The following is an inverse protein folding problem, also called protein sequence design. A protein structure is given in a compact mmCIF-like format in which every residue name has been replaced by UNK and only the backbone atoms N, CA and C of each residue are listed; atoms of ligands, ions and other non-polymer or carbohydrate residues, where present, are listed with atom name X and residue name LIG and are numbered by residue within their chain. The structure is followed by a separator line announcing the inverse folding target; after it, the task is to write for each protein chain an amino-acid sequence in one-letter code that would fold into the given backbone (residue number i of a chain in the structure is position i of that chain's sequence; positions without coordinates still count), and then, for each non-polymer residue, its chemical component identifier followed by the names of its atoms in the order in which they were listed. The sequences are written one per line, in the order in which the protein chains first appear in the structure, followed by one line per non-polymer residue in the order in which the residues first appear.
data_IF_069843799572
#
_entry.id   IF_069843799572
#
_cell.length_a   1.000
_cell.length_b   1.000
_cell.length_c   1.000
_cell.angle_alpha   90.00
_cell.angle_beta   90.00
_cell.angle_gamma   90.00
#
_symmetry.space_group_name_H-M   'P 1'
#
loop_
_entity.id
_entity.type
_entity.pdbx_description
1 polymer ?
#
# COMPACT_ATOMS: atom_id res chain seq x y z
N UNK A 1 88.79 -23.81 0.14
CA UNK A 1 87.32 -24.60 -0.49
C UNK A 1 86.32 -24.36 0.33
N UNK A 2 85.52 -23.90 -1.55
CA UNK A 2 83.88 -23.99 -1.24
C UNK A 2 83.00 -23.02 -0.09
N UNK A 3 82.66 -21.98 -0.65
CA UNK A 3 81.33 -21.16 -0.07
C UNK A 3 80.32 -22.45 0.07
N UNK A 4 79.41 -22.04 1.22
CA UNK A 4 77.83 -22.32 0.91
C UNK A 4 77.18 -21.27 1.54
N UNK A 5 76.41 -20.58 0.67
CA UNK A 5 75.07 -19.77 0.97
C UNK A 5 74.54 -20.03 1.69
N UNK A 6 73.65 -19.06 2.56
CA UNK A 6 72.76 -19.26 3.56
C UNK A 6 71.10 -19.66 2.66
N UNK A 7 70.80 -20.11 3.30
CA UNK A 7 68.82 -19.76 2.53
C UNK A 7 68.34 -19.96 3.71
N UNK A 8 67.69 -18.56 4.52
CA UNK A 8 66.36 -19.12 5.20
C UNK A 8 65.38 -18.30 4.51
N UNK A 9 64.30 -19.49 4.18
CA UNK A 9 63.03 -19.02 3.85
C UNK A 9 62.35 -18.58 4.81
N UNK A 10 61.64 -17.06 4.71
CA UNK A 10 60.88 -16.49 5.00
C UNK A 10 59.61 -16.70 4.61
N UNK A 11 58.65 -17.21 5.24
CA UNK A 11 57.39 -17.31 4.67
C UNK A 11 56.28 -16.31 5.03
N UNK A 12 56.24 -15.21 4.39
CA UNK A 12 55.51 -14.27 4.61
C UNK A 12 53.83 -14.83 4.38
N UNK A 13 52.92 -14.98 5.53
CA UNK A 13 51.55 -15.18 5.82
C UNK A 13 51.10 -14.05 5.28
N UNK A 14 50.55 -13.65 4.18
CA UNK A 14 49.54 -12.63 3.48
C UNK A 14 48.34 -13.00 4.39
N UNK A 15 47.89 -12.67 5.43
CA UNK A 15 46.79 -12.50 5.70
C UNK A 15 45.73 -11.82 5.59
N UNK A 16 45.02 -12.13 4.22
CA UNK A 16 43.60 -11.18 3.76
C UNK A 16 42.74 -11.79 4.83
N UNK A 17 43.04 -10.06 5.63
CA UNK A 17 41.73 -9.55 6.58
C UNK A 17 40.52 -8.85 5.53
N UNK A 18 39.98 -10.21 5.17
CA UNK A 18 38.18 -9.62 4.38
C UNK A 18 37.22 -8.88 5.31
N UNK A 19 37.39 -7.40 5.06
CA UNK A 19 36.49 -6.59 5.27
C UNK A 19 35.17 -7.10 4.97
N UNK A 20 34.70 -8.15 6.15
CA UNK A 20 33.27 -8.21 6.11
C UNK A 20 32.39 -6.99 6.51
N UNK A 21 31.84 -6.60 5.04
CA UNK A 21 31.44 -5.30 5.39
C UNK A 21 29.77 -5.88 6.09
N UNK A 22 29.62 -5.63 7.51
CA UNK A 22 28.36 -5.84 8.02
C UNK A 22 27.30 -4.83 7.07
N UNK A 23 26.90 -5.90 6.82
CA UNK A 23 25.06 -5.20 5.69
C UNK A 23 24.59 -4.48 7.15
N UNK A 24 24.61 -3.06 7.26
CA UNK A 24 23.53 -2.74 8.30
C UNK A 24 22.25 -3.08 8.19
N UNK A 25 21.75 -3.31 9.10
CA UNK A 25 20.49 -4.05 9.02
C UNK A 25 19.50 -3.43 8.20
N UNK A 26 19.18 -3.22 6.98
CA UNK A 26 18.04 -2.68 5.87
C UNK A 26 17.07 -2.18 7.22
N UNK A 27 16.99 -0.93 7.26
CA UNK A 27 16.26 -0.37 8.10
C UNK A 27 14.32 -0.85 7.51
N UNK A 28 13.70 -1.91 7.95
CA UNK A 28 12.47 -2.41 7.16
C UNK A 28 11.88 -1.00 7.13
N UNK A 29 11.57 -0.25 5.99
CA UNK A 29 11.16 0.71 5.41
C UNK A 29 9.62 -0.21 5.65
N UNK A 30 8.63 0.86 6.49
CA UNK A 30 7.26 0.03 6.44
C UNK A 30 6.67 0.07 5.13
N UNK A 31 6.19 -0.84 4.69
CA UNK A 31 5.77 -1.75 3.23
C UNK A 31 5.15 -1.04 2.52
N UNK A 32 4.76 0.48 3.06
CA UNK A 32 3.73 0.92 2.14
C UNK A 32 4.51 1.81 1.70
N UNK A 33 5.77 2.22 2.06
CA UNK A 33 6.81 3.11 1.69
C UNK A 33 7.36 2.18 0.16
N UNK A 34 7.51 1.09 0.31
CA UNK A 34 8.15 0.09 -0.70
C UNK A 34 7.39 0.02 -1.66
N UNK A 35 5.86 -0.32 -1.31
CA UNK A 35 4.79 -0.41 -2.45
C UNK A 35 4.65 0.83 -2.86
N UNK A 36 4.93 2.24 -2.43
CA UNK A 36 4.44 3.52 -2.87
C UNK A 36 5.87 3.69 -3.93
N UNK A 37 7.65 3.89 -3.59
CA UNK A 37 8.12 3.92 -4.17
C UNK A 37 8.67 2.80 -5.49
N UNK A 38 8.03 1.41 -5.40
CA UNK A 38 8.39 0.59 -6.04
C UNK A 38 7.01 0.46 -7.49
N UNK A 39 5.65 1.11 -6.80
CA UNK A 39 4.39 1.01 -8.00
C UNK A 39 4.99 2.22 -8.63
N UNK A 40 5.42 3.60 -8.04
CA UNK A 40 6.18 4.62 -8.89
C UNK A 40 7.07 4.70 -10.03
N UNK A 41 8.06 3.50 -9.90
CA UNK A 41 9.09 2.72 -10.66
C UNK A 41 8.51 1.48 -11.58
N UNK A 42 7.05 1.26 -11.78
CA UNK A 42 6.52 0.09 -12.28
C UNK A 42 6.80 -1.23 -12.03
N UNK A 43 7.09 -1.39 -10.38
CA UNK A 43 7.57 -2.91 -10.00
C UNK A 43 8.85 -3.50 -10.51
N UNK A 44 10.30 -2.66 -10.03
CA UNK A 44 11.69 -3.09 -10.52
C UNK A 44 11.70 -4.77 -9.88
N UNK A 45 12.35 -5.31 -10.84
CA UNK A 45 13.24 -6.64 -10.34
C UNK A 45 14.09 -6.39 -9.43
N UNK A 46 14.01 -6.40 -7.73
CA UNK A 46 14.33 -6.49 -6.82
C UNK A 46 13.89 -6.92 -5.84
N UNK A 47 14.34 -7.82 -4.54
CA UNK A 47 13.71 -8.40 -2.96
C UNK A 47 12.75 -7.46 -2.70
N UNK A 48 12.89 -5.86 -2.55
CA UNK A 48 11.93 -5.21 -1.37
C UNK A 48 10.52 -4.89 -2.39
N UNK A 49 11.00 -4.40 -3.90
CA UNK A 49 9.51 -4.47 -4.78
C UNK A 49 9.15 -5.56 -4.94
N UNK A 50 9.47 -7.02 -5.29
CA UNK A 50 9.04 -8.38 -4.98
C UNK A 50 7.95 -8.53 -3.90
N UNK A 51 8.57 -8.28 -2.62
CA UNK A 51 7.92 -8.14 -1.40
C UNK A 51 6.88 -6.99 -1.65
N UNK A 52 6.99 -6.17 -1.61
CA UNK A 52 5.91 -5.01 -1.44
C UNK A 52 4.65 -5.47 -2.99
N UNK A 53 5.32 -5.84 -3.91
CA UNK A 53 4.17 -6.15 -4.56
C UNK A 53 3.12 -7.30 -4.24
N UNK A 54 3.93 -8.24 -4.00
CA UNK A 54 2.97 -9.11 -2.79
C UNK A 54 1.82 -8.80 -2.06
N UNK A 55 2.18 -8.09 -1.10
CA UNK A 55 1.49 -6.93 -0.19
C UNK A 55 0.39 -6.58 -0.55
N UNK A 56 0.82 -5.70 -1.86
CA UNK A 56 -0.06 -4.96 -2.76
C UNK A 56 -1.58 -6.05 -3.12
N UNK A 57 -0.79 -6.77 -3.69
CA UNK A 57 -1.66 -8.07 -4.42
C UNK A 57 -2.71 -8.45 -2.86
N UNK A 58 -1.50 -9.08 -2.37
CA UNK A 58 -2.62 -9.47 -1.05
C UNK A 58 -3.81 -8.36 0.02
N UNK A 59 -3.84 -7.02 0.17
CA UNK A 59 -4.47 -6.19 -0.08
C UNK A 59 -5.76 -6.51 -0.68
N UNK A 60 -5.63 -6.37 -2.09
CA UNK A 60 -6.24 -6.73 -3.02
C UNK A 60 -7.32 -7.88 -3.00
N UNK A 61 -6.46 -8.89 -2.57
CA UNK A 61 -7.33 -10.19 -2.51
C UNK A 61 -7.96 -10.80 -1.69
N UNK A 62 -9.06 -11.27 -1.43
CA UNK A 62 -10.21 -11.12 -1.21
C UNK A 62 -10.59 -11.17 -0.17
N UNK A 63 -11.75 -10.22 0.48
CA UNK A 63 -12.59 -10.09 1.47
C UNK A 63 -12.03 -10.23 2.96
N UNK A 64 -11.91 -8.67 3.35
CA UNK A 64 -12.24 -7.13 2.78
C UNK A 64 -10.88 -6.81 2.14
N UNK A 65 -11.67 -6.11 1.19
CA UNK A 65 -10.92 -5.65 -0.02
C UNK A 65 -10.15 -4.75 0.79
N UNK A 66 -8.82 -3.95 0.99
CA UNK A 66 -8.25 -3.06 1.23
C UNK A 66 -7.58 -2.35 0.69
N UNK A 67 -7.35 -0.97 0.48
CA UNK A 67 -6.60 0.32 -0.50
C UNK A 67 -5.80 0.04 -0.36
N UNK A 68 -4.88 -0.70 -1.81
CA UNK A 68 -3.52 -1.22 -2.11
C UNK A 68 -2.64 -0.26 -1.44
N UNK A 69 -2.33 0.70 -1.17
CA UNK A 69 -1.75 1.50 -0.95
C UNK A 69 -1.97 2.41 0.36
N UNK A 70 -1.52 2.40 1.93
CA UNK A 70 -1.91 3.37 3.32
C UNK A 70 -0.63 4.25 2.60
N UNK A 71 -1.12 5.99 1.83
CA UNK A 71 -0.01 6.14 2.04
C UNK A 71 0.67 7.18 3.15
N UNK A 72 -0.55 7.32 4.58
CA UNK A 72 -0.68 7.53 5.80
C UNK A 72 0.67 6.71 6.42
N UNK A 73 1.07 5.99 6.41
CA UNK A 73 1.92 4.95 6.99
C UNK A 73 3.59 4.95 6.00
N UNK A 74 3.69 5.79 5.22
CA UNK A 74 4.87 6.61 4.28
C UNK A 74 4.77 7.37 4.21
N UNK A 75 5.99 8.13 5.69
CA UNK A 75 6.04 9.37 5.82
C UNK A 75 7.65 10.01 4.94
N UNK A 76 7.11 10.43 3.58
CA UNK A 76 7.72 10.88 2.75
C UNK A 76 7.57 12.15 2.50
N UNK A 77 8.35 12.81 3.74
CA UNK A 77 8.62 14.82 3.75
C UNK A 77 6.89 15.20 2.90
N UNK A 78 5.83 14.80 3.37
CA UNK A 78 4.88 15.37 3.65
C UNK A 78 4.30 16.03 4.54
N UNK A 79 4.76 17.27 4.70
CA UNK A 79 4.77 17.89 6.44
C UNK A 79 3.58 17.29 6.75
N UNK A 80 3.64 16.82 7.90
CA UNK A 80 3.06 16.25 9.18
C UNK A 80 2.95 17.63 9.79
N UNK A 81 2.13 19.05 9.71
CA UNK A 81 2.20 19.60 10.88
C UNK A 81 1.30 18.81 11.86
N UNK A 82 2.29 18.31 12.52
CA UNK A 82 1.95 17.88 14.20
C UNK A 82 1.27 18.81 14.48
N UNK A 83 0.18 19.05 15.15
CA UNK A 83 -0.32 19.93 16.15
C UNK A 83 0.68 19.88 17.05
N UNK A 84 1.93 21.25 17.56
CA UNK A 84 2.76 21.08 18.21
C UNK A 84 2.33 20.48 19.72
N UNK A 85 2.93 19.24 19.88
CA UNK A 85 1.94 18.98 21.28
C UNK A 85 2.05 19.80 22.57
N UNK A 86 1.08 20.21 22.68
CA UNK A 86 0.87 21.72 23.43
C UNK A 86 1.94 21.61 24.33
N UNK A 87 2.52 23.15 24.63
CA UNK A 87 3.42 23.74 25.76
C UNK A 87 3.02 22.99 26.95
N UNK A 88 3.79 22.60 28.28
CA UNK A 88 3.05 22.35 29.22
C UNK A 88 2.43 23.23 29.78
N UNK A 89 2.48 24.50 29.33
CA UNK A 89 1.74 25.53 30.32
C UNK A 89 0.34 25.43 29.08
N UNK A 90 -0.11 25.07 27.93
CA UNK A 90 -1.42 25.49 27.38
C UNK A 90 -1.88 24.68 27.73
N UNK A 91 -1.79 22.56 28.00
CA UNK A 91 -2.26 21.63 29.07
C UNK A 91 -2.81 22.09 30.04
N UNK A 92 -1.83 22.84 31.00
CA UNK A 92 -2.49 23.57 31.90
C UNK A 92 -3.15 23.81 32.31
N UNK A 93 -3.49 24.95 31.16
CA UNK A 93 -4.91 25.93 31.00
C UNK A 93 -6.33 25.41 30.68
N UNK A 94 -5.88 24.15 29.69
CA UNK A 94 -7.16 23.57 29.28
C UNK A 94 -7.28 22.47 30.36
N UNK A 95 -6.59 21.91 31.45
CA UNK A 95 -6.94 21.53 32.43
C UNK A 95 -7.70 22.36 33.28
N UNK A 96 -7.26 23.73 33.55
CA UNK A 96 -8.00 24.36 34.55
C UNK A 96 -9.50 24.78 33.94
N UNK A 97 -9.71 24.75 32.71
CA UNK A 97 -10.91 25.31 31.97
C UNK A 97 -11.79 23.95 32.14
N UNK A 98 -11.34 23.33 32.58
CA UNK A 98 -12.55 21.90 32.25
C UNK A 98 -12.86 21.82 33.80
N UNK A 99 -12.48 22.55 34.86
CA UNK A 99 -13.49 22.58 36.52
C UNK A 99 -14.33 23.20 36.09
N UNK A 100 -15.75 21.95 35.87
CA UNK A 100 -16.90 21.97 36.70
C UNK A 100 -17.25 21.11 37.60
N UNK A 101 -16.85 21.44 38.81
CA UNK A 101 -16.89 20.28 40.12
C UNK A 101 -18.56 19.74 39.79
N UNK A 102 -18.02 18.31 39.16
CA UNK A 102 -19.23 17.07 39.58
C UNK A 102 -18.17 15.81 40.20
N UNK A 103 -17.90 15.94 41.24
CA UNK A 103 -17.42 14.84 41.98
C UNK A 103 -18.41 13.58 41.90
N UNK A 104 -17.51 12.53 41.37
CA UNK A 104 -17.77 11.37 40.87
C UNK A 104 -16.72 10.42 41.30
N UNK A 105 -17.22 9.13 42.02
CA UNK A 105 -15.99 8.23 42.61
C UNK A 105 -15.17 7.62 41.40
N UNK A 106 -14.32 6.70 41.99
CA UNK A 106 -12.84 6.44 41.05
C UNK A 106 -13.41 4.69 40.43
N UNK A 107 -13.88 4.54 39.33
CA UNK A 107 -13.79 4.07 38.50
C UNK A 107 -12.16 3.60 37.54
N UNK A 108 -11.76 2.26 38.30
CA UNK A 108 -10.55 2.12 37.76
C UNK A 108 -10.50 1.30 36.03
N UNK A 109 -11.06 1.85 35.23
CA UNK A 109 -10.72 1.32 33.38
C UNK A 109 -9.74 2.28 32.57
N UNK A 110 -8.86 1.89 33.03
CA UNK A 110 -7.78 2.56 32.10
C UNK A 110 -8.68 3.26 30.66
N UNK A 111 -8.24 4.35 29.86
CA UNK A 111 -9.00 4.83 28.59
C UNK A 111 -7.56 4.13 27.93
N UNK A 112 -8.78 2.78 26.80
CA UNK A 112 -8.04 2.38 25.96
C UNK A 112 -8.62 3.95 24.48
N UNK A 113 -7.31 4.45 24.87
CA UNK A 113 -6.86 5.61 23.59
C UNK A 113 -7.53 5.42 22.36
N UNK A 114 -8.61 5.36 21.81
CA UNK A 114 -9.37 4.84 20.45
C UNK A 114 -8.07 5.59 20.07
N UNK A 115 -7.21 4.85 18.92
CA UNK A 115 -6.33 5.28 17.87
C UNK A 115 -7.38 6.13 17.07
N UNK A 116 -7.72 7.33 16.91
CA UNK A 116 -9.03 7.84 16.11
C UNK A 116 -8.35 7.21 15.05
N UNK A 117 -9.47 6.25 14.11
CA UNK A 117 -9.07 6.20 12.74
C UNK A 117 -9.56 7.14 11.67
N UNK A 118 -9.36 8.67 11.91
CA UNK A 118 -9.51 9.60 11.38
C UNK A 118 -7.99 10.53 10.68
N UNK A 119 -6.97 9.99 11.44
CA UNK A 119 -5.60 10.63 11.10
C UNK A 119 -5.03 9.76 9.09
N UNK A 120 -5.97 9.04 9.04
CA UNK A 120 -5.52 8.54 7.72
C UNK A 120 -5.67 8.89 6.35
N UNK A 121 -6.33 9.71 6.12
CA UNK A 121 -6.63 10.14 4.81
C UNK A 121 -6.29 11.69 5.17
N UNK A 122 -5.34 12.53 5.96
CA UNK A 122 -5.25 14.12 5.58
C UNK A 122 -3.61 13.94 5.17
N UNK A 123 -3.48 13.42 3.96
CA UNK A 123 -2.20 13.59 3.30
C UNK A 123 -2.24 14.21 1.83
N UNK A 124 -2.01 15.52 2.08
CA UNK A 124 -2.03 16.25 0.46
C UNK A 124 -0.75 15.67 -0.23
N UNK A 125 -1.93 15.10 -1.41
CA UNK A 125 -1.45 14.09 -2.15
C UNK A 125 -2.16 15.28 -3.86
N UNK A 126 -2.31 16.36 -3.52
CA UNK A 126 -2.65 16.98 -4.68
C UNK A 126 -1.36 17.42 -6.28
N UNK A 127 -0.13 17.49 -5.56
CA UNK A 127 0.74 17.49 -6.47
C UNK A 127 1.28 16.39 -7.62
N UNK A 128 2.10 16.35 -8.44
CA UNK A 128 1.96 15.48 -9.54
C UNK A 128 2.73 14.55 -9.59
N UNK A 129 3.77 14.86 -8.58
CA UNK A 129 4.24 13.66 -7.91
C UNK A 129 4.17 12.06 -7.37
N UNK A 130 2.42 12.73 -7.41
CA UNK A 130 1.66 11.78 -6.97
C UNK A 130 0.61 11.47 -8.02
N UNK A 131 0.47 12.22 -8.81
CA UNK A 131 -0.59 11.85 -10.31
C UNK A 131 -0.56 10.04 -10.22
N UNK A 132 0.47 9.27 -10.04
CA UNK A 132 0.53 7.93 -10.25
C UNK A 132 -0.28 7.28 -9.12
N UNK A 133 -0.36 7.93 -7.73
CA UNK A 133 -0.89 7.29 -6.63
C UNK A 133 -2.66 7.26 -7.14
N UNK A 134 -3.20 8.78 -7.83
CA UNK A 134 -4.53 9.23 -7.91
C UNK A 134 -4.42 8.54 -9.20
N UNK A 135 -4.08 7.90 -10.29
CA UNK A 135 -4.48 6.84 -11.40
C UNK A 135 -4.59 5.60 -11.06
N UNK A 136 -4.22 4.95 -10.05
CA UNK A 136 -4.81 3.67 -9.48
C UNK A 136 -6.39 3.86 -9.00
N UNK A 137 -7.08 2.51 -9.96
CA UNK A 137 -8.72 2.33 -10.24
C UNK A 137 -8.45 0.30 -9.83
N UNK A 138 -9.40 0.50 -8.58
CA UNK A 138 -9.70 -0.48 -8.14
C UNK A 138 -11.03 -1.35 -8.37
N UNK A 139 -11.24 -2.04 -9.14
CA UNK A 139 -12.57 -2.81 -9.92
C UNK A 139 -12.60 -3.77 -9.06
N UNK A 140 -13.62 -4.14 -8.13
CA UNK A 140 -14.07 -5.14 -7.52
C UNK A 140 -15.44 -5.68 -8.49
N UNK A 141 -15.14 -6.56 -9.22
CA UNK A 141 -16.21 -7.09 -10.06
C UNK A 141 -16.46 -8.37 -9.71
N UNK A 142 -18.15 -8.11 -9.73
CA UNK A 142 -19.13 -8.95 -9.39
C UNK A 142 -19.85 -9.38 -10.24
N UNK A 143 -19.95 -9.54 -11.25
CA UNK A 143 -20.53 -10.01 -12.71
C UNK A 143 -21.03 -11.32 -13.16
N UNK A 144 -22.92 -11.57 -12.89
CA UNK A 144 -23.20 -12.33 -13.77
C UNK A 144 -24.18 -12.38 -15.02
N UNK A 145 -24.32 -13.22 -15.79
CA UNK A 145 -25.14 -13.35 -16.90
C UNK A 145 -25.06 -14.73 -17.30
N UNK A 146 -27.29 -14.73 -17.31
CA UNK A 146 -27.48 -16.02 -17.68
C UNK A 146 -28.91 -16.33 -18.79
N UNK A 147 -28.91 -17.20 -19.73
CA UNK A 147 -30.68 -17.11 -20.22
C UNK A 147 -31.25 -18.12 -18.95
N UNK A 148 -32.31 -17.67 -18.93
CA UNK A 148 -33.68 -18.17 -18.15
C UNK A 148 -33.92 -19.26 -19.07
N UNK A 149 -35.14 -19.64 -18.49
CA UNK A 149 -36.08 -20.56 -19.26
C UNK A 149 -37.27 -19.73 -20.31
N UNK A 150 -37.16 -18.70 -20.68
CA UNK A 150 -37.97 -18.15 -21.36
C UNK A 150 -37.02 -17.79 -22.43
N UNK A 151 -35.95 -17.90 -22.44
CA UNK A 151 -34.62 -17.18 -23.36
C UNK A 151 -34.26 -16.07 -22.95
N UNK A 152 -34.64 -15.17 -22.10
CA UNK A 152 -34.53 -14.15 -21.80
C UNK A 152 -32.88 -14.00 -21.02
N UNK A 153 -32.38 -13.09 -21.02
CA UNK A 153 -31.29 -12.62 -20.33
C UNK A 153 -31.31 -12.04 -19.15
N UNK A 154 -30.28 -12.61 -18.49
CA UNK A 154 -30.50 -12.13 -16.65
C UNK A 154 -29.30 -11.90 -16.72
N UNK A 155 -29.21 -10.46 -16.28
CA UNK A 155 -27.71 -10.29 -16.03
C UNK A 155 -27.97 -9.35 -14.17
N UNK A 156 -27.11 -9.69 -13.74
CA UNK A 156 -26.71 -9.28 -12.62
C UNK A 156 -25.09 -8.63 -12.65
N UNK A 157 -25.00 -7.21 -12.02
CA UNK A 157 -23.46 -6.54 -11.91
C UNK A 157 -23.55 -5.83 -10.36
N UNK A 158 -22.56 -6.26 -9.44
CA UNK A 158 -22.36 -5.37 -8.23
C UNK A 158 -20.99 -4.85 -8.39
N UNK A 159 -20.40 -4.76 -9.17
CA UNK A 159 -18.84 -4.11 -9.51
C UNK A 159 -18.79 -2.17 -8.92
N UNK A 160 -17.95 -2.20 -8.52
CA UNK A 160 -17.67 -1.14 -7.55
C UNK A 160 -16.04 -0.49 -8.07
N UNK A 161 -16.06 0.63 -7.90
CA UNK A 161 -14.87 1.11 -8.14
C UNK A 161 -14.26 1.70 -7.13
N UNK A 162 -12.99 1.45 -6.81
CA UNK A 162 -11.72 2.37 -5.71
C UNK A 162 -10.98 3.02 -5.82
N UNK A 163 -10.53 4.59 -5.52
CA UNK A 163 -9.72 5.42 -5.92
C UNK A 163 -9.51 6.44 -4.72
N UNK A 164 -7.80 6.39 -5.02
CA UNK A 164 -7.60 8.03 -4.01
C UNK A 164 -8.41 8.87 -4.99
N UNK A 165 -8.47 9.86 -3.33
CA UNK A 165 -9.05 11.35 -3.63
C UNK A 165 -7.25 12.12 -3.81
N UNK A 166 -7.28 13.47 -3.24
CA UNK A 166 -6.38 14.67 -3.22
C UNK A 166 -5.97 14.42 -2.19
N UNK A 167 -6.41 14.59 -1.20
CA UNK A 167 -6.27 14.15 0.51
C UNK A 167 -5.48 12.28 0.92
N UNK A 168 -5.26 11.81 0.09
CA UNK A 168 -4.86 10.24 0.35
C UNK A 168 -6.60 9.43 0.10
N UNK A 169 -7.25 9.90 0.91
CA UNK A 169 -9.02 9.37 0.97
C UNK A 169 -8.60 8.12 0.44
N UNK A 170 -9.34 6.93 0.17
CA UNK A 170 -9.63 6.03 -0.44
C UNK A 170 -11.00 5.73 -0.54
N UNK A 171 -12.16 5.68 -1.30
CA UNK A 171 -13.27 5.85 -1.61
C UNK A 171 -13.54 4.62 -2.69
N UNK A 172 -15.19 4.05 -1.98
CA UNK A 172 -15.32 3.21 -3.03
C UNK A 172 -17.08 3.78 -3.69
N UNK A 173 -17.04 3.80 -4.77
CA UNK A 173 -18.12 4.02 -6.02
C UNK A 173 -18.84 2.92 -6.60
N UNK A 174 -20.18 3.56 -6.91
CA UNK A 174 -20.78 1.73 -7.88
C UNK A 174 -20.05 1.79 -9.44
N UNK A 175 -20.08 1.08 -9.53
CA UNK A 175 -19.44 0.60 -11.01
C UNK A 175 -20.52 -0.25 -11.66
N UNK A 176 -19.49 -0.33 -13.09
CA UNK A 176 -19.90 -1.63 -14.06
C UNK A 176 -19.34 -2.32 -14.95
N UNK A 177 -19.13 -3.59 -15.26
CA UNK A 177 -18.47 -4.08 -16.40
C UNK A 177 -18.24 -3.16 -17.63
N UNK A 178 -18.73 -2.21 -17.72
CA UNK A 178 -18.59 -1.87 -18.94
C UNK A 178 -17.78 -0.74 -18.74
N UNK A 179 -16.89 -0.40 -17.40
CA UNK A 179 -16.17 0.57 -17.61
C UNK A 179 -14.60 -0.18 -16.64
N UNK A 180 -14.34 -1.13 -16.97
CA UNK A 180 -13.88 -2.30 -16.50
C UNK A 180 -13.01 -1.89 -17.73
N UNK A 181 -11.33 -1.68 -17.61
CA UNK A 181 -10.69 -1.63 -19.15
C UNK A 181 -10.31 -3.13 -19.46
N UNK A 182 -10.44 -2.87 -20.71
CA UNK A 182 -9.81 -4.26 -21.50
C UNK A 182 -8.82 -5.06 -21.17
N UNK A 183 -8.08 -4.57 -20.61
CA UNK A 183 -7.10 -5.56 -19.77
C UNK A 183 -7.63 -6.53 -18.92
N UNK A 184 -8.60 -6.58 -18.55
CA UNK A 184 -9.21 -7.21 -18.15
C UNK A 184 -9.39 -9.00 -18.54
N UNK A 185 -9.08 -9.87 -17.88
CA UNK A 185 -9.87 -11.13 -18.60
C UNK A 185 -11.52 -10.97 -18.59
N UNK A 186 -12.12 -10.52 -17.54
CA UNK A 186 -13.47 -10.48 -17.57
C UNK A 186 -13.90 -10.62 -19.14
N UNK A 187 -15.03 -11.72 -19.20
CA UNK A 187 -15.29 -12.45 -20.36
C UNK A 187 -16.67 -11.39 -20.86
N UNK A 188 -16.39 -10.69 -22.23
CA UNK A 188 -17.17 -9.65 -22.84
C UNK A 188 -18.07 -10.46 -24.18
N UNK A 189 -19.29 -11.79 -24.15
CA UNK A 189 -19.44 -12.68 -25.01
C UNK A 189 -20.76 -11.20 -26.23
N UNK A 190 -20.72 -11.41 -27.33
CA UNK A 190 -21.49 -10.95 -27.96
C UNK A 190 -23.15 -11.16 -27.66
N UNK A 191 -23.64 -12.69 -27.12
CA UNK A 191 -24.64 -12.66 -26.77
C UNK A 191 -25.09 -13.25 -25.22
N UNK A 192 -25.87 -13.79 -25.20
CA UNK A 192 -26.25 -14.13 -23.64
C UNK A 192 -25.67 -15.55 -23.01
N UNK A 193 -24.22 -15.53 -23.28
CA UNK A 193 -23.24 -16.92 -22.69
C UNK A 193 -23.69 -16.83 -21.40
N UNK A 194 -23.58 -18.28 -20.43
CA UNK A 194 -23.60 -17.94 -19.19
C UNK A 194 -22.28 -17.35 -18.94
N UNK A 195 -22.05 -16.42 -18.09
CA UNK A 195 -21.03 -15.79 -17.64
C UNK A 195 -21.39 -15.88 -15.42
N UNK A 196 -20.02 -16.75 -14.62
CA UNK A 196 -19.67 -16.12 -13.57
C UNK A 196 -18.81 -15.29 -13.00
N UNK A 197 -18.23 -14.29 -12.75
CA UNK A 197 -16.83 -13.51 -12.84
C UNK A 197 -17.22 -12.83 -11.52
N UNK A 198 -15.83 -12.99 -10.58
CA UNK A 198 -15.70 -12.38 -9.70
C UNK A 198 -14.04 -12.34 -9.27
N UNK A 199 -13.98 -10.61 -10.03
CA UNK A 199 -12.21 -10.66 -9.56
C UNK A 199 -11.84 -8.79 -8.95
N UNK A 200 -10.80 -9.00 -8.80
CA UNK A 200 -10.07 -7.80 -8.36
C UNK A 200 -9.41 -7.50 -9.13
N UNK A 201 -9.98 -6.30 -10.33
CA UNK A 201 -9.24 -5.96 -10.92
C UNK A 201 -8.21 -4.91 -11.02
N UNK A 202 -7.25 -4.16 -11.13
CA UNK A 202 -6.48 -3.15 -10.11
C UNK A 202 -5.36 -2.66 -11.73
N UNK A 203 -5.71 -1.37 -11.86
CA UNK A 203 -4.72 -1.02 -13.29
C UNK A 203 -4.31 0.39 -12.45
N UNK A 204 -3.32 0.88 -13.26
CA UNK A 204 -2.89 2.35 -12.40
C UNK A 204 -1.51 2.44 -13.88
N UNK A 205 -1.03 4.14 -13.67
CA UNK A 205 -0.10 4.22 -14.18
C UNK A 205 1.29 4.44 -13.75
N UNK A 206 2.68 4.47 -13.70
CA UNK A 206 3.47 4.45 -12.85
C UNK A 206 3.91 6.12 -13.43
N UNK A 207 4.81 6.55 -12.48
CA UNK A 207 5.20 7.83 -12.68
C UNK A 207 6.17 8.10 -14.29
N UNK A 208 6.04 7.58 -14.71
CA UNK A 208 6.85 7.59 -16.42
C UNK A 208 5.65 7.37 -17.68
N UNK A 209 4.58 7.24 -16.82
CA UNK A 209 3.19 7.25 -17.02
C UNK A 209 3.08 5.66 -18.12
N UNK A 210 3.82 4.66 -18.02
CA UNK A 210 3.91 2.94 -18.15
C UNK A 210 2.53 2.94 -17.77
N UNK A 211 1.55 1.92 -18.03
CA UNK A 211 0.29 1.25 -17.92
C UNK A 211 0.97 -0.28 -17.46
N UNK A 212 0.48 -0.44 -15.74
CA UNK A 212 0.23 -1.63 -15.39
C UNK A 212 -1.04 -1.86 -14.63
N UNK A 213 -0.90 -2.99 -14.68
CA UNK A 213 -2.49 -3.61 -13.83
C UNK A 213 -2.08 -5.15 -13.08
N UNK A 214 -2.75 -5.94 -12.11
CA UNK A 214 -2.82 -6.83 -11.98
C UNK A 214 -4.81 -7.28 -11.56
N UNK A 215 -4.89 -8.39 -11.54
CA UNK A 215 -6.07 -9.62 -11.69
C UNK A 215 -6.00 -10.53 -10.56
N UNK A 216 -6.90 -10.65 -9.82
CA UNK A 216 -6.86 -11.55 -8.90
C UNK A 216 -8.62 -12.20 -8.87
N UNK A 217 -8.52 -13.74 -9.18
CA UNK A 217 -10.06 -13.67 -9.25
C UNK A 217 -10.39 -15.19 -8.56
N UNK A 218 -11.30 -15.03 -7.95
CA UNK A 218 -12.12 -16.21 -6.51
C UNK A 218 -13.59 -16.39 -6.58
#
# INVERSE_FOLDING_TARGET
MKQMIRSAATAAAITVSGLLGTAAPAQAYPVDCAILLCLAGGWPASAPCTHARAVFIQRITPWPIEPPLQIWRCPMGASFSSPAAPSPREWLINIASQVSPSISLPDSSLPLVPVQADEQANVDISGDAFDFVRSIRVYHIQFSQRRDRDGDCIRSDATRLGSYGVQGDYRWLRSSVAQVPPASALPRPLHCASVNYRAVFVDWRDHAGNYGFEEVRY
#
